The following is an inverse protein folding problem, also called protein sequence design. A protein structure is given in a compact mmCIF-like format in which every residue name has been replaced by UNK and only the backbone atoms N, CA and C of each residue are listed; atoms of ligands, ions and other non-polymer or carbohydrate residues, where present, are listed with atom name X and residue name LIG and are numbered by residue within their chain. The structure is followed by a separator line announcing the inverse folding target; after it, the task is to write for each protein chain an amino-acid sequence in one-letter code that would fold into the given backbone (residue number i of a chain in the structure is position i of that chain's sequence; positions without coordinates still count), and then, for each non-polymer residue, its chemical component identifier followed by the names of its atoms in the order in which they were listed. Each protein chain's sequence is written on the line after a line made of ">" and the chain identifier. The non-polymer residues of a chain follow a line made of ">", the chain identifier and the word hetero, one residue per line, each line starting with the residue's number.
data_IF_784732390355
#
_entry.id   IF_784732390355
#
_cell.length_a   1.000
_cell.length_b   1.000
_cell.length_c   1.000
_cell.angle_alpha   90.00
_cell.angle_beta   90.00
_cell.angle_gamma   90.00
#
_symmetry.space_group_name_H-M   'P 1'
#
loop_
_entity.id
_entity.type
_entity.pdbx_description
1 polymer ?
#
# COMPACT_ATOMS: atom_id res chain seq x y z
N UNK A 1 -0.83 -5.86 19.92
CA UNK A 1 -0.10 -7.01 19.01
C UNK A 1 1.44 -7.41 19.80
N UNK A 2 1.09 -7.47 21.16
CA UNK A 2 2.25 -7.96 22.41
C UNK A 2 3.05 -8.96 21.77
N UNK A 3 3.90 -9.52 21.57
CA UNK A 3 4.67 -10.53 21.12
C UNK A 3 4.44 -11.26 19.75
N UNK A 4 3.66 -10.75 18.96
CA UNK A 4 3.36 -11.09 17.49
C UNK A 4 4.15 -10.39 16.48
N UNK A 5 4.53 -10.96 15.75
CA UNK A 5 5.47 -11.18 14.53
C UNK A 5 5.09 -10.48 13.21
N UNK A 6 5.08 -8.61 13.17
CA UNK A 6 4.35 -8.46 11.41
C UNK A 6 5.55 -8.25 10.52
N UNK A 7 5.39 -8.56 9.80
CA UNK A 7 6.38 -8.39 8.48
C UNK A 7 5.56 -7.65 7.77
N UNK A 8 6.21 -6.14 6.75
CA UNK A 8 6.24 -5.26 6.25
C UNK A 8 6.93 -5.04 5.19
N UNK A 9 6.88 -4.61 3.87
CA UNK A 9 7.00 -4.69 2.36
C UNK A 9 7.41 -2.87 2.21
N UNK A 10 8.41 -2.21 2.07
CA UNK A 10 8.22 -0.83 1.90
C UNK A 10 8.15 0.03 3.08
N UNK A 11 8.38 -0.35 4.21
CA UNK A 11 8.72 -0.08 5.69
C UNK A 11 9.28 1.30 6.58
N UNK A 12 9.88 2.09 5.02
CA UNK A 12 11.53 2.79 5.49
C UNK A 12 10.76 4.56 5.25
N UNK A 13 9.69 4.59 4.24
CA UNK A 13 8.89 5.54 4.42
C UNK A 13 7.63 5.68 4.23
N UNK A 14 7.13 6.64 4.44
CA UNK A 14 5.36 7.19 4.27
C UNK A 14 4.65 6.48 5.24
N UNK A 15 3.61 5.56 4.37
CA UNK A 15 2.60 4.73 5.29
C UNK A 15 3.42 3.75 5.82
N UNK A 16 4.07 2.97 5.23
CA UNK A 16 4.99 1.38 5.47
C UNK A 16 5.87 1.67 6.49
N UNK A 17 6.42 3.55 6.60
CA UNK A 17 7.10 3.76 8.09
C UNK A 17 6.28 4.13 8.81
N UNK A 18 4.88 4.23 9.04
CA UNK A 18 4.50 4.72 10.12
C UNK A 18 3.44 3.74 10.32
N UNK A 19 3.45 2.32 10.02
CA UNK A 19 3.27 1.16 9.94
C UNK A 19 3.66 0.42 10.98
N UNK A 20 5.56 0.46 10.29
CA UNK A 20 6.48 -0.29 11.43
C UNK A 20 6.78 0.08 12.75
N UNK A 21 6.33 2.02 13.16
CA UNK A 21 6.51 2.30 13.82
C UNK A 21 5.22 2.23 14.82
N UNK A 22 3.95 2.70 14.06
CA UNK A 22 2.92 2.39 15.09
C UNK A 22 2.71 0.60 15.56
N UNK A 23 2.80 -0.59 14.67
CA UNK A 23 3.00 -1.78 14.93
C UNK A 23 3.77 -2.07 15.85
N UNK A 24 5.67 -1.73 16.30
CA UNK A 24 6.37 -1.54 17.06
C UNK A 24 5.85 -1.17 18.38
N UNK A 25 5.39 0.08 18.48
CA UNK A 25 5.01 0.68 19.72
C UNK A 25 3.59 0.26 20.39
N UNK A 26 2.65 -0.83 19.56
CA UNK A 26 1.40 -1.73 20.15
C UNK A 26 2.83 -2.90 20.57
N UNK A 27 3.76 -3.35 20.78
CA UNK A 27 4.74 -4.73 20.81
C UNK A 27 4.65 -5.41 20.43
N UNK A 28 4.47 -5.24 19.04
CA UNK A 28 4.80 -6.39 17.85
C UNK A 28 6.49 -6.15 17.59
N UNK A 29 6.67 -7.27 17.47
CA UNK A 29 8.28 -7.29 16.72
C UNK A 29 8.30 -7.68 15.22
N UNK A 30 8.68 -6.12 15.09
CA UNK A 30 9.28 -6.00 13.17
C UNK A 30 10.10 -6.46 12.28
N UNK A 31 9.67 -7.22 11.25
CA UNK A 31 10.70 -7.15 9.86
C UNK A 31 10.02 -6.60 8.37
N UNK A 32 11.16 -5.70 8.04
CA UNK A 32 10.71 -4.71 7.32
C UNK A 32 11.92 -4.64 6.07
N UNK A 33 11.17 -4.67 4.68
CA UNK A 33 12.15 -4.61 3.69
C UNK A 33 11.61 -3.46 3.07
N UNK A 34 12.62 -2.85 2.73
CA UNK A 34 12.78 -1.38 1.64
C UNK A 34 14.39 -1.33 0.98
N UNK A 35 14.16 -0.73 -0.23
CA UNK A 35 15.21 -0.34 -1.38
C UNK A 35 15.90 1.33 -0.21
N UNK A 36 15.39 2.02 0.30
CA UNK A 36 15.84 2.69 0.63
C UNK A 36 16.33 2.13 2.12
N UNK A 37 18.31 2.13 1.82
CA UNK A 37 18.77 1.60 2.97
C UNK A 37 18.83 2.45 4.07
N UNK A 38 19.63 3.64 3.55
CA UNK A 38 20.05 4.79 4.46
C UNK A 38 18.51 5.06 4.99
N UNK A 39 17.50 5.34 5.19
CA UNK A 39 16.03 5.01 5.86
C UNK A 39 15.84 4.03 6.66
N UNK A 40 16.08 3.38 5.89
CA UNK A 40 15.41 1.60 6.66
C UNK A 40 16.74 1.61 7.59
N UNK A 41 17.98 1.46 7.68
CA UNK A 41 18.94 1.35 8.88
C UNK A 41 18.68 2.44 9.91
N UNK A 42 17.81 3.86 9.93
CA UNK A 42 18.29 4.53 10.73
C UNK A 42 16.89 4.17 11.81
N UNK A 43 15.60 4.12 10.72
CA UNK A 43 14.12 3.12 11.46
C UNK A 43 14.17 2.13 12.38
N UNK A 44 15.08 1.31 11.97
CA UNK A 44 15.83 -0.09 12.67
C UNK A 44 16.70 0.52 13.89
N UNK A 45 17.93 1.26 13.69
CA UNK A 45 18.05 1.41 14.44
C UNK A 45 17.50 2.50 15.98
N UNK A 46 16.60 3.48 15.55
CA UNK A 46 15.75 3.97 16.51
C UNK A 46 14.38 2.73 17.14
N UNK A 47 14.12 2.24 16.44
CA UNK A 47 13.28 1.17 17.03
C UNK A 47 13.95 -0.16 18.27
N UNK A 48 15.45 -0.23 17.86
CA UNK A 48 16.33 -1.06 18.85
C UNK A 48 15.73 -2.63 18.15
N UNK A 49 15.61 -3.62 19.53
CA UNK A 49 15.11 -4.84 19.06
C UNK A 49 14.15 -4.64 18.60
N UNK A 50 12.95 -3.91 18.84
CA UNK A 50 11.71 -4.03 18.12
C UNK A 50 11.64 -4.27 16.57
N UNK A 51 12.35 -4.06 15.87
CA UNK A 51 12.24 -3.79 14.23
C UNK A 51 14.22 -4.74 13.61
N UNK A 52 13.94 -5.18 12.59
CA UNK A 52 14.88 -5.21 11.63
C UNK A 52 14.58 -5.32 10.77
N UNK A 53 15.81 -4.68 9.77
CA UNK A 53 15.37 -4.65 8.39
C UNK A 53 16.89 -5.27 7.91
N UNK A 54 16.02 -5.18 6.18
CA UNK A 54 16.73 -5.71 5.25
C UNK A 54 16.49 -4.83 4.22
N UNK A 55 17.82 -4.29 3.74
CA UNK A 55 17.67 -3.56 2.29
C UNK A 55 17.28 -4.56 1.27
N UNK A 56 16.25 -3.80 -0.23
CA UNK A 56 16.98 -4.53 -1.10
C UNK A 56 15.40 -4.57 -2.04
N UNK A 57 15.15 -4.45 -3.15
CA UNK A 57 14.26 -4.40 -4.24
C UNK A 57 13.11 -5.63 -4.42
N UNK A 58 11.80 -5.62 -3.71
CA UNK A 58 11.11 -6.54 -3.81
C UNK A 58 10.88 -7.18 -5.35
N UNK A 59 10.90 -6.14 -6.05
CA UNK A 59 10.51 -6.16 -7.50
C UNK A 59 11.93 -8.22 -8.21
N UNK A 60 12.90 -8.20 -7.43
CA UNK A 60 13.24 -9.30 -7.30
C UNK A 60 13.39 -10.53 -6.34
N UNK A 61 13.33 -11.99 -7.00
CA UNK A 61 13.14 -13.16 -6.47
C UNK A 61 14.10 -13.43 -5.79
N UNK A 62 15.35 -13.19 -5.96
CA UNK A 62 16.29 -13.26 -5.03
C UNK A 62 16.16 -12.61 -3.81
N UNK A 63 15.24 -11.08 -3.87
CA UNK A 63 15.36 -10.06 -2.80
C UNK A 63 14.24 -11.06 -1.94
N UNK A 64 13.03 -11.49 -2.21
CA UNK A 64 11.89 -11.69 -1.72
C UNK A 64 12.27 -13.69 -1.09
N UNK A 65 13.30 -14.31 -1.69
CA UNK A 65 13.39 -15.21 -1.24
C UNK A 65 14.72 -15.05 0.20
N UNK A 66 15.16 -14.39 -0.07
CA UNK A 66 16.45 -13.63 1.34
C UNK A 66 15.58 -13.16 2.09
N UNK A 67 14.88 -12.28 2.11
CA UNK A 67 14.21 -11.82 3.44
C UNK A 67 13.08 -12.49 3.65
N UNK A 68 12.24 -13.12 2.96
CA UNK A 68 11.71 -14.76 3.46
C UNK A 68 12.34 -15.67 4.53
N UNK A 69 13.73 -16.08 4.12
CA UNK A 69 14.11 -17.08 4.68
C UNK A 69 14.93 -16.18 6.47
N UNK A 70 15.70 -15.28 5.72
CA UNK A 70 15.54 -13.67 7.16
C UNK A 70 14.62 -14.44 8.50
N UNK A 71 13.43 -13.82 7.97
CA UNK A 71 12.20 -13.65 8.51
C UNK A 71 11.96 -14.88 9.06
N UNK A 72 12.04 -16.36 8.50
CA UNK A 72 11.36 -17.16 8.75
C UNK A 72 12.28 -17.94 10.25
N UNK A 73 13.67 -17.48 9.98
CA UNK A 73 15.25 -18.15 10.90
C UNK A 73 14.77 -17.36 12.03
N UNK A 74 14.53 -15.87 12.25
CA UNK A 74 14.84 -14.91 13.26
C UNK A 74 13.45 -15.20 14.01
N UNK A 75 11.88 -15.16 13.09
CA UNK A 75 10.82 -15.03 14.23
C UNK A 75 10.00 -16.55 14.16
N UNK A 76 10.62 -16.97 13.17
CA UNK A 76 9.43 -18.47 13.42
C UNK A 76 7.79 -18.35 12.74
N UNK A 77 7.53 -17.82 13.45
CA UNK A 77 5.70 -17.69 13.01
C UNK A 77 5.91 -16.44 12.55
N UNK A 78 4.95 -15.89 11.42
CA UNK A 78 4.04 -14.93 11.48
C UNK A 78 2.53 -14.49 11.64
N UNK A 79 2.91 -13.35 11.91
CA UNK A 79 1.37 -12.97 12.35
C UNK A 79 0.50 -12.07 11.69
N UNK A 80 1.24 -11.21 11.18
CA UNK A 80 0.86 -10.44 10.52
C UNK A 80 1.97 -10.16 8.88
N UNK A 81 1.23 -10.19 7.65
CA UNK A 81 2.12 -9.83 6.43
C UNK A 81 1.49 -8.51 5.61
N UNK A 82 2.36 -7.75 5.78
CA UNK A 82 1.84 -6.17 5.16
C UNK A 82 2.18 -5.91 4.09
N UNK A 83 1.66 -5.85 2.44
CA UNK A 83 1.87 -5.60 1.60
C UNK A 83 1.92 -4.23 1.16
N UNK A 84 2.80 -3.11 1.15
CA UNK A 84 2.51 -2.16 1.58
C UNK A 84 3.53 -1.24 -0.11
N UNK A 85 4.78 -1.71 0.09
CA UNK A 85 5.49 -1.31 -1.27
C UNK A 85 4.65 -1.32 -2.30
N UNK A 86 5.10 0.11 -2.87
CA UNK A 86 4.91 0.55 -4.15
C UNK A 86 5.45 1.31 -4.74
N UNK A 87 5.17 1.58 -6.10
CA UNK A 87 5.54 2.90 -6.93
C UNK A 87 4.67 3.10 -8.16
N UNK A 88 4.78 4.23 -7.95
CA UNK A 88 4.40 4.68 -9.57
C UNK A 88 5.43 5.03 -10.56
N UNK A 89 5.47 4.31 -11.59
CA UNK A 89 5.95 5.06 -13.24
C UNK A 89 5.17 5.46 -14.40
N UNK A 90 5.89 5.80 -15.45
CA UNK A 90 5.01 6.58 -16.49
C UNK A 90 3.96 5.64 -16.79
N UNK A 91 3.05 6.59 -17.57
CA UNK A 91 1.72 6.23 -18.22
C UNK A 91 2.12 5.99 -19.37
N UNK A 92 0.71 5.88 -20.57
CA UNK A 92 0.93 5.99 -21.49
C UNK A 92 1.09 7.38 -22.55
N UNK A 93 0.76 8.44 -21.87
CA UNK A 93 1.26 9.55 -22.83
C UNK A 93 2.49 10.20 -21.82
N UNK A 94 3.23 9.94 -21.03
CA UNK A 94 4.74 9.81 -20.77
C UNK A 94 5.65 8.71 -21.09
N UNK A 95 5.07 7.88 -21.89
CA UNK A 95 5.77 6.99 -22.09
C UNK A 95 6.63 5.32 -21.78
N UNK A 96 5.47 5.03 -20.90
CA UNK A 96 5.19 3.57 -20.05
C UNK A 96 6.04 2.59 -20.81
N UNK A 97 7.00 1.88 -20.85
CA UNK A 97 7.17 1.29 -21.54
C UNK A 97 7.55 0.08 -21.10
N UNK A 98 7.90 -1.22 -21.61
CA UNK A 98 7.40 -3.02 -21.35
C UNK A 98 8.25 -3.33 -20.12
N UNK A 99 9.13 -2.53 -19.60
CA UNK A 99 9.86 -2.98 -18.68
C UNK A 99 9.08 -2.12 -17.28
N UNK A 100 9.43 -0.89 -17.35
CA UNK A 100 8.28 -0.06 -16.55
C UNK A 100 6.83 -0.19 -16.05
N UNK A 101 6.27 -1.07 -17.24
CA UNK A 101 4.85 -1.43 -16.68
C UNK A 101 4.74 -2.96 -16.03
N UNK A 102 5.88 -3.72 -16.44
CA UNK A 102 6.14 -4.91 -15.36
C UNK A 102 7.07 -5.13 -14.46
N UNK A 103 8.06 -3.88 -14.13
CA UNK A 103 8.81 -3.47 -12.92
C UNK A 103 7.37 -3.31 -11.82
N UNK A 104 6.17 -2.30 -11.98
CA UNK A 104 5.45 -1.77 -11.33
C UNK A 104 4.42 -2.99 -10.95
N UNK A 105 4.38 -4.06 -11.95
CA UNK A 105 3.60 -4.98 -11.65
C UNK A 105 4.27 -6.22 -10.76
N UNK A 106 4.99 -6.16 -10.75
CA UNK A 106 6.05 -6.94 -9.95
C UNK A 106 6.53 -6.81 -8.50
N UNK A 107 6.53 -5.53 -8.13
CA UNK A 107 6.22 -4.57 -6.61
C UNK A 107 5.03 -4.82 -6.41
N UNK A 108 3.76 -4.12 -6.92
CA UNK A 108 2.80 -4.49 -6.43
C UNK A 108 1.78 -5.66 -6.26
N UNK A 109 2.16 -6.76 -7.33
CA UNK A 109 1.63 -7.92 -7.26
C UNK A 109 1.75 -9.27 -6.89
N UNK A 110 3.42 -9.24 -7.88
CA UNK A 110 4.23 -10.39 -7.65
C UNK A 110 4.59 -10.43 -6.93
N UNK A 111 5.12 -9.17 -6.33
CA UNK A 111 5.77 -9.68 -4.83
C UNK A 111 4.86 -10.05 -3.33
N UNK A 112 3.97 -9.25 -3.06
CA UNK A 112 2.35 -10.02 -2.50
C UNK A 112 2.70 -11.73 -2.76
N UNK A 113 1.79 -11.92 -3.95
CA UNK A 113 1.85 -13.38 -4.09
C UNK A 113 2.78 -14.06 -3.50
N UNK A 114 4.43 -13.84 -4.36
CA UNK A 114 5.29 -14.53 -3.68
C UNK A 114 5.98 -14.53 -2.52
N UNK A 115 5.62 -13.66 -1.45
CA UNK A 115 6.15 -13.44 0.09
C UNK A 115 4.46 -14.64 0.00
N UNK A 116 3.40 -14.29 0.34
CA UNK A 116 2.42 -15.12 0.64
C UNK A 116 2.86 -16.68 0.64
N UNK A 117 3.21 -16.60 -0.76
CA UNK A 117 3.71 -18.35 -0.82
C UNK A 117 5.06 -18.84 0.23
N UNK A 118 5.44 -17.84 -0.15
CA UNK A 118 7.37 -17.97 0.86
C UNK A 118 6.63 -18.82 2.12
N UNK A 119 5.81 -17.54 2.85
CA UNK A 119 5.52 -17.31 4.01
C UNK A 119 4.08 -18.61 4.23
N UNK A 120 3.66 -19.35 3.85
CA UNK A 120 2.72 -20.25 3.68
C UNK A 120 2.71 -20.90 4.89
N UNK A 121 3.67 -21.96 5.03
CA UNK A 121 3.45 -22.77 6.24
C UNK A 121 4.22 -21.96 7.75
N UNK A 122 4.15 -20.96 7.77
CA UNK A 122 4.90 -20.09 8.96
C UNK A 122 3.70 -19.27 8.86
N UNK A 123 2.81 -19.30 8.68
CA UNK A 123 1.68 -18.32 8.89
C UNK A 123 1.21 -18.67 10.78
N UNK A 124 0.94 -18.14 11.77
CA UNK A 124 0.30 -18.32 13.13
C UNK A 124 -0.92 -18.64 12.82
N UNK A 125 -1.62 -19.54 13.26
CA UNK A 125 -2.75 -20.01 13.99
C UNK A 125 -4.09 -18.14 13.61
N UNK A 126 -4.65 -17.87 13.41
CA UNK A 126 -5.82 -16.38 12.91
C UNK A 126 -4.58 -15.23 12.32
N UNK A 127 -3.45 -15.68 11.54
CA UNK A 127 -2.83 -14.98 10.76
C UNK A 127 -3.30 -13.72 9.64
N UNK A 128 -3.07 -12.82 9.56
CA UNK A 128 -3.83 -11.41 8.88
C UNK A 128 -2.80 -11.39 7.65
N UNK A 129 -3.39 -11.42 6.16
CA UNK A 129 -2.49 -9.92 5.54
C UNK A 129 -3.36 -9.01 5.35
N UNK A 130 -2.64 -8.14 5.09
CA UNK A 130 -3.41 -6.69 5.03
C UNK A 130 -2.73 -5.94 3.66
N UNK A 131 -3.22 -5.88 2.83
CA UNK A 131 -2.46 -5.72 1.27
C UNK A 131 -3.14 -3.95 0.94
N UNK A 132 -1.83 -3.30 1.06
CA UNK A 132 -2.56 -1.64 0.36
C UNK A 132 -2.53 -1.62 -0.82
N UNK A 133 -3.74 -1.48 -1.40
CA UNK A 133 -4.33 -1.10 -2.30
C UNK A 133 -4.55 0.58 -2.42
N UNK A 134 -5.46 0.69 -3.02
CA UNK A 134 -5.71 2.52 -3.74
C UNK A 134 -6.86 2.47 -4.06
N UNK A 135 -7.73 3.99 -3.83
CA UNK A 135 -8.77 4.02 -4.52
C UNK A 135 -8.65 3.92 -6.27
N UNK A 136 -7.05 4.03 -7.05
CA UNK A 136 -6.58 3.96 -7.97
C UNK A 136 -7.15 2.23 -8.59
N UNK A 137 -7.80 1.32 -7.79
CA UNK A 137 -7.75 0.36 -8.08
C UNK A 137 -9.66 0.38 -8.79
N UNK A 138 -10.13 1.76 -8.58
CA UNK A 138 -11.33 1.96 -8.96
C UNK A 138 -11.74 3.19 -9.88
N UNK A 139 -10.38 4.24 -9.75
CA UNK A 139 -10.53 5.22 -10.54
C UNK A 139 -9.11 5.85 -10.56
N UNK A 140 -9.74 6.71 -11.81
CA UNK A 140 -7.87 6.49 -12.30
C UNK A 140 -7.67 8.38 -12.49
N UNK A 141 -6.39 9.04 -12.28
CA UNK A 141 -6.16 9.40 -13.29
C UNK A 141 -4.98 9.72 -14.62
N UNK A 142 -5.48 10.48 -15.52
CA UNK A 142 -4.77 10.21 -16.59
C UNK A 142 -3.01 9.82 -16.42
N UNK A 143 -2.43 8.89 -17.51
CA UNK A 143 -1.18 8.44 -17.35
C UNK A 143 -0.42 7.52 -16.01
N UNK A 144 -1.70 7.17 -15.51
CA UNK A 144 -0.85 6.61 -13.85
C UNK A 144 -1.47 4.61 -14.56
N UNK A 145 -1.40 4.33 -15.89
CA UNK A 145 -2.23 3.13 -15.91
C UNK A 145 -1.31 1.79 -15.38
N UNK A 146 0.03 1.76 -14.79
CA UNK A 146 0.77 0.76 -14.66
C UNK A 146 0.34 0.87 -12.93
N UNK A 147 0.36 1.91 -12.41
CA UNK A 147 -0.15 2.18 -11.27
C UNK A 147 -1.48 1.93 -11.03
N UNK A 148 -2.06 2.01 -11.64
CA UNK A 148 -4.13 1.76 -11.67
C UNK A 148 -4.24 0.11 -11.98
N UNK A 149 -3.42 -0.42 -12.71
CA UNK A 149 -3.16 -2.39 -13.09
C UNK A 149 -2.90 -2.56 -11.97
N UNK A 150 -1.62 -2.17 -11.40
CA UNK A 150 -1.15 -2.75 -9.98
C UNK A 150 -2.16 -2.94 -8.51
N UNK A 151 -2.82 -1.85 -8.36
CA UNK A 151 -3.74 -1.48 -7.51
C UNK A 151 -5.22 -2.34 -7.55
N UNK A 152 -5.29 -2.62 -8.76
CA UNK A 152 -6.58 -3.28 -8.97
C UNK A 152 -6.21 -5.12 -9.05
N UNK A 153 -4.97 -5.02 -9.46
CA UNK A 153 -4.28 -6.54 -9.26
C UNK A 153 -4.32 -6.70 -8.32
N UNK A 154 -3.61 -6.00 -7.14
CA UNK A 154 -4.03 -6.14 -5.56
C UNK A 154 -5.12 -6.58 -5.08
N UNK A 155 -6.07 -5.57 -5.55
CA UNK A 155 -7.83 -5.45 -4.96
C UNK A 155 -7.94 -7.46 -5.36
N UNK A 156 -7.82 -7.69 -6.71
CA UNK A 156 -8.25 -9.02 -7.22
C UNK A 156 -7.71 -10.06 -6.55
N UNK A 157 -6.17 -9.81 -5.95
CA UNK A 157 -5.17 -11.11 -5.59
C UNK A 157 -6.10 -10.88 -3.98
N UNK A 158 -6.59 -10.20 -2.99
CA UNK A 158 -6.77 -10.34 -1.90
C UNK A 158 -7.67 -11.16 -1.67
N UNK A 159 -8.94 -10.99 -2.46
CA UNK A 159 -10.05 -12.04 -2.46
C UNK A 159 -9.34 -13.53 -2.98
N UNK A 160 -8.89 -13.45 -3.96
CA UNK A 160 -8.27 -14.95 -4.16
C UNK A 160 -7.33 -15.56 -3.26
N UNK A 161 -6.65 -15.01 -2.89
CA UNK A 161 -5.99 -15.19 -1.51
C UNK A 161 -6.32 -15.43 -0.38
N UNK A 162 -7.43 -14.87 0.20
CA UNK A 162 -9.00 -15.08 0.99
C UNK A 162 -9.17 -16.25 0.83
N UNK A 163 -9.96 -16.63 -0.07
CA UNK A 163 -10.67 -17.75 -0.46
C UNK A 163 -9.04 -19.56 -0.46
N UNK A 164 -8.04 -19.11 -1.26
CA UNK A 164 -7.13 -19.79 -1.04
C UNK A 164 -6.55 -20.06 0.37
N UNK A 165 -6.67 -19.54 1.43
CA UNK A 165 -6.25 -19.71 2.91
C UNK A 165 -7.25 -19.59 3.69
N UNK A 166 -8.53 -20.09 3.36
CA UNK A 166 -10.00 -19.97 4.05
C UNK A 166 -9.34 -21.00 5.18
N UNK A 167 -10.14 -20.53 6.28
CA UNK A 167 -9.73 -21.41 7.87
C UNK A 167 -8.10 -21.25 7.76
N UNK A 168 -7.39 -20.46 7.88
CA UNK A 168 -6.12 -20.20 7.87
C UNK A 168 -5.66 -19.02 8.48
N UNK A 169 -5.86 -17.85 7.26
CA UNK A 169 -5.45 -16.39 6.94
C UNK A 169 -6.28 -16.19 6.77
N UNK A 170 -6.74 -15.03 7.45
CA UNK A 170 -7.60 -13.57 7.42
C UNK A 170 -6.86 -12.41 5.99
N UNK A 171 -7.23 -12.25 4.78
CA UNK A 171 -6.73 -11.85 3.88
C UNK A 171 -7.43 -10.37 3.24
N UNK A 172 -7.01 -9.26 4.24
CA UNK A 172 -8.16 -7.80 3.16
C UNK A 172 -7.21 -7.06 2.69
N UNK A 173 -7.90 -5.94 2.10
CA UNK A 173 -7.35 -5.17 1.77
C UNK A 173 -7.46 -3.53 1.91
N UNK A 174 -6.77 -2.84 2.28
CA UNK A 174 -6.97 -1.14 2.87
C UNK A 174 -6.86 -0.10 1.07
N UNK A 175 -7.64 0.58 0.59
CA UNK A 175 -7.53 1.46 -0.20
C UNK A 175 -7.75 3.03 -0.09
N UNK A 176 -6.46 3.74 0.16
CA UNK A 176 -6.11 4.79 1.02
C UNK A 176 -6.43 5.66 -0.82
N UNK A 177 -7.09 6.55 0.30
CA UNK A 177 -7.28 7.94 -0.95
C UNK A 177 -5.93 8.71 -0.88
N UNK A 178 -5.92 10.14 -0.88
CA UNK A 178 -4.96 10.93 -0.96
C UNK A 178 -4.97 11.04 0.49
N UNK A 179 -3.03 10.31 0.48
CA UNK A 179 -3.03 10.47 2.05
C UNK A 179 -1.49 11.29 2.13
N UNK A 180 -1.29 12.29 3.02
CA UNK A 180 0.38 12.90 3.03
C UNK A 180 0.67 12.00 3.90
N UNK A 181 2.13 11.68 3.48
CA UNK A 181 3.37 11.27 3.94
C UNK A 181 4.43 12.15 4.19
N UNK A 182 4.27 13.34 3.92
CA UNK A 182 5.42 14.38 4.33
C UNK A 182 6.39 14.07 5.45
N UNK A 183 5.54 14.02 6.65
CA UNK A 183 5.80 13.49 7.83
C UNK A 183 6.71 12.48 7.97
N UNK A 184 6.52 11.80 7.38
CA UNK A 184 7.49 9.92 8.00
C UNK A 184 8.31 9.83 6.26
N UNK A 185 8.91 10.93 5.77
CA UNK A 185 9.81 10.14 4.91
C UNK A 185 10.64 10.40 5.32
N UNK A 186 12.17 10.40 4.92
CA UNK A 186 13.42 10.49 5.31
C UNK A 186 14.11 11.76 5.51
N UNK A 187 13.47 12.89 4.80
CA UNK A 187 13.94 13.96 5.57
C UNK A 187 12.38 14.26 4.98
N UNK A 188 11.46 14.48 6.66
CA UNK A 188 10.49 15.24 7.25
C UNK A 188 10.07 16.14 6.46
N UNK A 189 8.98 16.72 5.82
CA UNK A 189 8.58 18.16 5.32
C UNK A 189 6.83 18.02 5.68
N UNK A 190 6.47 19.12 5.96
CA UNK A 190 5.03 19.17 6.46
C UNK A 190 4.00 20.54 5.26
N UNK A 191 3.60 19.07 4.63
CA UNK A 191 2.90 19.64 3.74
C UNK A 191 1.35 20.66 4.12
N UNK A 192 1.39 22.11 3.28
CA UNK A 192 -0.07 23.09 3.67
C UNK A 192 -0.74 22.87 2.71
N UNK A 193 -1.90 22.45 2.80
CA UNK A 193 -2.83 21.88 2.32
C UNK A 193 -4.03 22.76 2.00
N UNK A 194 -3.96 23.30 0.46
CA UNK A 194 -5.33 24.53 0.54
C UNK A 194 -7.01 23.98 1.05
N UNK A 195 -7.44 25.34 0.95
CA UNK A 195 -8.70 25.15 1.05
C UNK A 195 -9.51 23.94 0.52
N UNK A 196 -9.28 24.05 -0.77
CA UNK A 196 -9.73 23.72 -1.71
C UNK A 196 -9.30 22.29 -1.66
N UNK A 197 -7.99 21.81 -1.11
CA UNK A 197 -7.44 20.06 -0.81
C UNK A 197 -8.67 19.78 0.15
N UNK A 198 -9.05 20.66 1.27
CA UNK A 198 -9.43 19.91 2.43
C UNK A 198 -10.71 19.97 2.07
N UNK A 199 -11.54 20.15 1.46
CA UNK A 199 -12.81 20.34 0.88
C UNK A 199 -12.87 19.22 -0.55
N UNK A 200 -11.80 18.42 -1.07
CA UNK A 200 -12.25 17.47 -1.26
C UNK A 200 -12.62 16.32 -1.11
N UNK A 201 -12.54 16.15 0.51
CA UNK A 201 -12.78 14.96 1.44
C UNK A 201 -13.74 15.66 2.31
N UNK A 202 -15.13 14.71 2.34
CA UNK A 202 -16.26 14.99 3.12
C UNK A 202 -15.42 15.31 4.45
N UNK A 203 -14.66 14.18 4.79
CA UNK A 203 -14.07 14.08 6.26
C UNK A 203 -13.08 15.55 6.40
N UNK A 204 -13.12 16.75 5.80
CA UNK A 204 -13.08 17.90 5.95
C UNK A 204 -11.15 18.25 5.73
N UNK A 205 -10.41 17.41 5.70
CA UNK A 205 -9.04 16.87 5.61
C UNK A 205 -8.21 16.49 4.34
N UNK A 206 -7.08 15.86 4.27
CA UNK A 206 -6.56 15.22 3.53
C UNK A 206 -6.06 14.17 4.47
N UNK A 207 -5.99 12.86 4.32
CA UNK A 207 -5.58 11.88 5.26
C UNK A 207 -4.33 11.70 5.28
N UNK A 208 -3.86 10.90 6.72
CA UNK A 208 -2.46 10.83 7.35
C UNK A 208 -2.43 9.41 7.48
N UNK A 209 -0.99 8.73 7.61
CA UNK A 209 -0.52 7.67 7.27
C UNK A 209 -0.94 6.69 8.58
N UNK A 210 -1.45 7.81 9.59
CA UNK A 210 -2.01 7.09 10.71
C UNK A 210 -3.58 6.72 10.37
N UNK A 211 -4.08 7.47 9.59
CA UNK A 211 -5.50 7.13 9.39
C UNK A 211 -5.67 5.65 8.69
N UNK A 212 -4.46 5.06 8.05
CA UNK A 212 -4.33 3.92 7.29
C UNK A 212 -4.12 2.82 8.64
N UNK A 213 -2.60 3.09 8.92
CA UNK A 213 -2.03 1.91 10.36
C UNK A 213 -3.21 1.84 11.69
N UNK A 214 -4.05 2.57 11.64
CA UNK A 214 -5.62 2.72 12.57
C UNK A 214 -6.05 1.29 11.80
N UNK A 215 -6.79 1.33 11.18
CA UNK A 215 -7.57 0.19 10.26
C UNK A 215 -6.57 -0.83 10.05
N UNK A 216 -5.45 -1.00 10.23
CA UNK A 216 -4.39 -1.93 9.59
C UNK A 216 -4.09 -3.01 10.99
N UNK A 217 -3.62 -2.07 12.03
CA UNK A 217 -4.02 -2.58 13.30
C UNK A 217 -5.55 -3.39 13.67
N UNK A 218 -6.37 -2.46 13.61
CA UNK A 218 -7.93 -3.46 13.98
C UNK A 218 -7.89 -4.86 13.01
N UNK A 219 -7.43 -4.91 11.61
CA UNK A 219 -7.71 -6.11 10.80
C UNK A 219 -6.61 -6.85 10.60
N UNK A 220 -5.54 -6.58 11.61
CA UNK A 220 -4.19 -7.52 12.23
C UNK A 220 -4.86 -8.13 13.47
N UNK A 221 -5.99 -7.86 14.35
CA UNK A 221 -6.27 -8.17 15.58
C UNK A 221 -7.34 -9.27 15.67
N UNK A 222 -7.60 -10.09 16.64
CA UNK A 222 -8.00 -10.95 16.80
C UNK A 222 -10.34 -9.83 17.00
N UNK A 223 -10.20 -9.13 17.41
CA UNK A 223 -11.42 -8.39 17.12
C UNK A 223 -11.87 -8.32 15.24
N UNK A 224 -11.16 -8.37 14.69
CA UNK A 224 -11.43 -8.55 13.15
C UNK A 224 -11.31 -9.82 12.53
N UNK A 225 -11.82 -10.82 13.43
CA UNK A 225 -11.80 -12.37 13.26
C UNK A 225 -12.78 -13.24 12.15
N UNK A 226 -14.21 -12.11 11.74
CA UNK A 226 -14.95 -12.61 10.37
C UNK A 226 -14.75 -11.61 9.44
N UNK A 227 -13.88 -11.09 9.15
CA UNK A 227 -13.33 -9.93 8.42
C UNK A 227 -12.31 -10.78 7.22
N UNK A 228 -12.54 -11.28 6.03
CA UNK A 228 -11.87 -11.59 5.09
C UNK A 228 -12.33 -11.47 3.77
N UNK A 229 -10.96 -11.21 2.67
CA UNK A 229 -11.53 -11.01 1.44
C UNK A 229 -12.11 -10.13 0.92
N UNK A 230 -11.81 -8.90 2.09
CA UNK A 230 -12.59 -7.29 1.81
C UNK A 230 -11.47 -6.20 1.66
N UNK A 231 -12.42 -5.26 0.73
CA UNK A 231 -11.37 -3.86 0.49
C UNK A 231 -12.16 -3.16 1.28
N UNK A 232 -11.35 -2.15 2.02
CA UNK A 232 -11.71 -0.89 2.79
C UNK A 232 -11.52 0.36 2.61
N UNK A 233 -12.25 1.09 1.90
CA UNK A 233 -11.34 2.16 1.05
C UNK A 233 -11.41 3.42 2.62
N UNK A 234 -10.28 3.70 2.17
CA UNK A 234 -9.89 4.98 3.59
C UNK A 234 -9.58 6.11 2.58
N UNK A 235 -10.49 7.35 2.31
CA UNK A 235 -10.17 8.13 1.47
C UNK A 235 -10.83 9.92 1.97
N UNK A 236 -11.67 9.98 2.86
CA UNK A 236 -12.39 10.54 3.92
C UNK A 236 -13.50 11.07 3.02
N UNK A 237 -14.29 9.78 2.18
CA UNK A 237 -15.54 10.15 1.85
C UNK A 237 -15.14 10.38 0.38
N UNK A 238 -13.96 11.25 -0.31
CA UNK A 238 -13.21 11.47 -1.81
C UNK A 238 -14.38 10.26 -2.84
N UNK A 239 -14.44 9.30 -3.32
CA UNK A 239 -15.15 8.62 -4.46
C UNK A 239 -16.16 8.10 -3.40
N UNK A 240 -16.65 9.02 -2.68
CA UNK A 240 -18.44 8.41 -2.52
C UNK A 240 -19.18 9.86 -2.91
N UNK A 241 -18.85 10.59 -3.19
CA UNK A 241 -18.61 12.35 -3.72
C UNK A 241 -19.10 12.13 -5.16
N UNK A 242 -20.60 11.91 -6.00
CA UNK A 242 -20.79 12.27 -7.11
C UNK A 242 -20.88 14.09 -7.27
N UNK A 243 -19.88 14.36 -8.49
CA UNK A 243 -20.13 15.76 -8.87
C UNK A 243 -20.40 15.89 -10.44
N UNK A 244 -21.30 16.93 -10.36
CA UNK A 244 -21.77 17.06 -11.99
C UNK A 244 -20.67 18.02 -12.39
N UNK A 245 -20.82 18.94 -13.62
CA UNK A 245 -20.55 19.32 -14.51
C UNK A 245 -20.79 21.15 -13.63
N UNK A 246 -20.09 21.84 -13.37
CA UNK A 246 -20.66 23.33 -13.00
C UNK A 246 -20.53 23.24 -11.40
N UNK A 247 -20.57 21.73 -10.55
CA UNK A 247 -21.01 22.03 -9.23
C UNK A 247 -19.44 22.75 -8.67
N UNK A 248 -19.29 23.13 -7.61
CA UNK A 248 -18.34 23.82 -6.72
C UNK A 248 -17.29 24.12 -7.83
N UNK A 249 -17.28 24.42 -8.94
CA UNK A 249 -16.80 25.31 -10.09
C UNK A 249 -15.73 23.80 -10.81
N UNK A 250 -16.13 22.39 -10.57
CA UNK A 250 -15.44 21.44 -10.94
C UNK A 250 -16.30 21.79 -12.65
N UNK A 251 -15.22 21.29 -13.57
CA UNK A 251 -14.96 21.47 -15.07
C UNK A 251 -14.81 20.56 -15.58
N UNK A 252 -15.22 19.32 -17.06
CA UNK A 252 -13.87 17.93 -17.13
C UNK A 252 -13.82 18.60 -18.59
N UNK A 253 -12.19 18.64 -18.50
CA UNK A 253 -11.21 19.07 -19.12
C UNK A 253 -10.66 17.81 -20.04
N UNK A 254 -10.70 17.83 -21.67
CA UNK A 254 -9.81 16.84 -22.34
C UNK A 254 -8.66 16.58 -21.95
N UNK A 255 -7.69 15.96 -21.62
CA UNK A 255 -6.04 15.45 -21.54
C UNK A 255 -5.79 15.20 -22.87
N UNK A 256 -6.27 15.18 -24.47
CA UNK A 256 -6.35 14.77 -25.88
C UNK A 256 -6.67 15.16 -26.65
N UNK A 257 -6.28 15.16 -27.72
CA UNK A 257 -7.04 15.66 -29.03
C UNK A 257 -8.29 14.71 -29.59
N UNK A 258 -9.71 15.09 -29.00
CA UNK A 258 -10.49 14.79 -29.81
C UNK A 258 -10.49 13.73 -30.79
N UNK A 259 -10.79 12.38 -30.82
CA UNK A 259 -11.21 11.46 -32.29
C UNK A 259 -11.84 12.69 -33.11
N UNK A 260 -11.64 13.36 -34.20
CA UNK A 260 -12.62 14.08 -35.27
C UNK A 260 -12.22 15.69 -35.16
N UNK A 261 -11.42 16.45 -34.07
CA UNK A 261 -11.53 17.49 -34.08
C UNK A 261 -10.35 18.21 -35.42
N UNK A 262 -9.74 17.55 -35.72
CA UNK A 262 -8.72 17.96 -37.22
C UNK A 262 -9.93 18.22 -38.29
N UNK A 263 -10.34 19.42 -38.70
CA UNK A 263 -11.37 19.59 -39.20
C UNK A 263 -12.29 20.82 -39.47
N UNK A 264 -12.12 21.28 -38.08
CA UNK A 264 -13.37 22.65 -38.29
C UNK A 264 -12.56 23.95 -37.93
N UNK A 265 -11.71 24.38 -39.00
CA UNK A 265 -10.81 25.27 -39.35
C UNK A 265 -10.57 25.39 -40.77
N UNK A 266 -11.29 25.84 -41.87
CA UNK A 266 -11.07 26.38 -43.08
C UNK A 266 -12.07 27.35 -42.82
#
# INVERSE_FOLDING_TARGET
>A
MIGKTCVITGGANGIGRCLVETFAAHGARIAFVDKDEDAGHKLAERLGNKAQFMPGDIAEETTLCNFARHVIQHFGSIHCLINNACLSRKGILSGCGFEDFSHVLRVGVTAPYMLTKLFRDNFAPGASIINIASTRAFMSQADTESYSAAKGGISALTHALAASLSGSVRVNAISPGWIDTGTFQSTPAISNHSEEDKRQHPAGRVGRPEDIAALALFLASDDAGFITGQNFIVDGGMTTQMVYHADHGWSFQYTGVLPGSAGAHA
#
